data_IF_343981601318
#
_entry.id   IF_343981601318
#
_cell.length_a   1.000
_cell.length_b   1.000
_cell.length_c   1.000
_cell.angle_alpha   90.00
_cell.angle_beta   90.00
_cell.angle_gamma   90.00
#
_symmetry.space_group_name_H-M   'P 1'
#
loop_
_entity.id
_entity.type
_entity.pdbx_description
1 polymer ?
#
# COMPACT_ATOMS: atom_id res chain seq x y z
N UNK A 1 7.85 14.29 -1.79
CA UNK A 1 7.53 13.40 -2.53
C UNK A 1 8.63 12.99 -3.07
N UNK A 2 9.15 13.44 -4.34
CA UNK A 2 10.31 13.22 -5.50
C UNK A 2 11.34 13.14 -4.95
N UNK A 3 11.85 14.35 -3.54
CA UNK A 3 13.06 14.02 -2.75
C UNK A 3 12.84 13.01 -1.96
N UNK A 4 12.19 11.83 -2.13
CA UNK A 4 12.25 11.06 -0.84
C UNK A 4 12.64 9.54 -2.52
N UNK A 5 12.32 9.54 -3.39
CA UNK A 5 12.60 8.85 -4.71
C UNK A 5 14.53 9.24 -4.53
N UNK A 6 14.84 9.88 -4.60
CA UNK A 6 16.16 9.77 -5.33
C UNK A 6 17.06 9.65 -4.00
N UNK A 7 16.41 9.95 -2.73
CA UNK A 7 17.08 9.49 -1.37
C UNK A 7 17.07 8.45 -1.38
N UNK A 8 15.84 7.61 -1.26
CA UNK A 8 15.40 6.35 -1.47
C UNK A 8 16.80 5.27 -2.34
N UNK A 9 17.38 5.91 -3.80
CA UNK A 9 18.20 5.61 -4.72
C UNK A 9 19.22 5.99 -4.23
N UNK A 10 19.80 6.96 -3.16
CA UNK A 10 20.94 6.86 -2.58
C UNK A 10 21.44 6.27 -1.07
N UNK A 11 20.14 5.50 -0.63
CA UNK A 11 20.38 4.48 0.36
C UNK A 11 20.55 2.98 0.22
N UNK A 12 19.65 2.97 -1.43
CA UNK A 12 20.01 1.47 -1.76
C UNK A 12 21.37 1.32 -2.22
N UNK A 13 22.00 2.30 -3.25
CA UNK A 13 23.29 1.99 -3.23
C UNK A 13 24.52 2.09 -2.23
N UNK A 14 24.07 3.39 -0.96
CA UNK A 14 24.90 3.09 0.22
C UNK A 14 24.41 1.22 0.88
N UNK A 15 23.81 0.91 0.87
CA UNK A 15 23.34 -0.45 1.79
C UNK A 15 23.55 -1.44 0.80
N UNK A 16 23.75 -1.46 -0.67
CA UNK A 16 23.86 -2.54 -1.12
C UNK A 16 24.78 -3.66 -0.85
N UNK A 17 25.87 -3.59 -0.16
CA UNK A 17 26.81 -4.34 1.01
C UNK A 17 26.34 -4.99 1.69
N UNK A 18 25.11 -4.56 2.52
CA UNK A 18 24.65 -5.13 3.51
C UNK A 18 24.16 -6.57 3.50
N UNK A 19 24.26 -7.34 4.73
CA UNK A 19 23.21 -8.55 4.78
C UNK A 19 21.91 -8.56 3.86
N UNK A 20 21.19 -9.14 3.14
CA UNK A 20 20.00 -9.18 2.73
C UNK A 20 18.71 -8.46 3.14
N UNK A 21 18.57 -8.91 4.17
CA UNK A 21 17.64 -8.60 5.41
C UNK A 21 17.54 -6.81 6.34
N UNK A 22 19.17 -6.44 5.90
CA UNK A 22 19.09 -4.85 6.03
C UNK A 22 19.54 -3.98 5.13
N UNK A 23 19.40 -4.45 3.86
CA UNK A 23 19.93 -3.90 2.93
C UNK A 23 18.22 -2.81 2.84
N UNK A 24 18.30 -1.04 2.30
CA UNK A 24 17.25 -0.38 1.98
C UNK A 24 16.38 -0.25 1.10
N UNK A 25 15.09 -1.14 1.02
CA UNK A 25 13.96 -1.12 0.69
C UNK A 25 13.23 -0.29 1.08
N UNK A 26 12.63 0.26 -0.09
CA UNK A 26 11.12 1.24 0.01
C UNK A 26 9.86 0.63 -0.80
N UNK A 27 8.79 0.97 -0.27
CA UNK A 27 7.82 0.71 -1.08
C UNK A 27 6.79 2.30 -1.36
N UNK A 28 6.36 2.25 -2.42
CA UNK A 28 5.86 3.63 -2.95
C UNK A 28 4.82 3.23 -2.86
N UNK A 29 3.90 4.14 -2.05
CA UNK A 29 2.50 3.50 -2.01
C UNK A 29 1.69 4.13 -3.02
N UNK A 30 2.18 5.23 -4.03
CA UNK A 30 1.10 5.72 -5.12
C UNK A 30 2.21 6.38 -5.85
N UNK A 31 1.14 5.99 -7.42
CA UNK A 31 1.53 5.75 -8.45
C UNK A 31 1.79 7.43 -9.03
N UNK A 32 0.93 7.55 -8.48
CA UNK A 32 1.14 10.17 -9.00
C UNK A 32 3.05 10.23 -8.66
N UNK A 33 3.01 9.44 -7.23
CA UNK A 33 4.81 10.25 -7.37
C UNK A 33 5.76 9.76 -8.21
N UNK A 34 5.57 8.72 -8.62
CA UNK A 34 6.13 7.83 -9.75
C UNK A 34 5.99 8.50 -11.16
N UNK A 35 4.95 8.86 -11.24
CA UNK A 35 4.91 9.47 -12.40
C UNK A 35 5.50 10.66 -12.73
N UNK A 36 5.31 11.59 -11.69
CA UNK A 36 5.76 12.93 -11.58
C UNK A 36 7.41 12.93 -11.40
N UNK A 37 7.82 11.92 -10.97
CA UNK A 37 9.48 11.45 -10.86
C UNK A 37 9.68 11.64 -12.37
N UNK A 38 9.52 10.44 -12.70
CA UNK A 38 9.37 10.29 -14.54
C UNK A 38 9.14 10.89 -15.26
N UNK A 39 8.41 11.77 -15.14
CA UNK A 39 8.36 13.45 -15.88
C UNK A 39 9.09 14.45 -15.61
N UNK A 40 9.94 14.52 -14.77
CA UNK A 40 11.22 15.45 -14.21
C UNK A 40 12.63 15.13 -14.14
N UNK A 41 12.56 13.44 -13.89
CA UNK A 41 14.24 13.35 -13.37
C UNK A 41 14.83 12.97 -14.83
N UNK A 42 16.12 13.18 -14.63
CA UNK A 42 17.01 12.83 -15.67
C UNK A 42 16.72 11.28 -16.14
N UNK A 43 17.66 10.84 -17.46
CA UNK A 43 17.05 10.05 -18.19
C UNK A 43 18.44 9.13 -16.95
N UNK A 44 19.36 9.44 -16.67
CA UNK A 44 19.65 8.07 -16.01
C UNK A 44 19.73 7.87 -14.55
N UNK A 45 18.89 8.79 -13.57
CA UNK A 45 17.68 8.54 -12.57
C UNK A 45 16.41 7.79 -12.68
N UNK A 46 16.03 8.42 -14.13
CA UNK A 46 15.04 7.23 -14.60
C UNK A 46 15.00 5.65 -14.78
N UNK A 47 16.32 5.67 -15.25
CA UNK A 47 17.18 4.01 -15.74
C UNK A 47 17.65 3.49 -14.11
N UNK A 48 18.45 4.36 -13.03
CA UNK A 48 18.92 3.52 -11.95
C UNK A 48 17.35 3.75 -11.12
N UNK A 49 16.24 4.19 -10.79
CA UNK A 49 14.77 3.81 -10.27
C UNK A 49 14.18 2.63 -11.44
N UNK A 50 14.13 2.46 -12.64
CA UNK A 50 13.66 1.37 -13.32
C UNK A 50 14.49 -0.15 -13.06
N UNK A 51 15.80 0.36 -12.60
CA UNK A 51 16.57 -1.23 -12.43
C UNK A 51 15.98 -1.39 -10.62
N UNK A 52 15.99 -0.51 -9.81
CA UNK A 52 15.96 -0.87 -8.40
C UNK A 52 14.21 -1.30 -8.37
N UNK A 53 13.46 -1.04 -9.06
CA UNK A 53 12.38 -1.28 -8.85
C UNK A 53 12.30 -2.76 -9.68
N UNK A 54 13.19 -3.22 -10.59
CA UNK A 54 13.17 -4.32 -10.94
C UNK A 54 14.06 -5.52 -10.24
N UNK A 55 14.81 -5.13 -9.45
CA UNK A 55 15.60 -5.70 -7.96
C UNK A 55 14.80 -5.55 -7.41
N UNK A 56 13.78 -5.56 -7.30
CA UNK A 56 12.97 -5.52 -5.55
C UNK A 56 13.51 -4.07 -4.73
N UNK A 57 14.73 -3.43 -4.63
CA UNK A 57 14.96 -2.73 -3.99
C UNK A 57 13.96 -1.44 -3.48
N UNK A 58 13.13 -1.56 -5.02
CA UNK A 58 11.76 -0.19 -4.69
C UNK A 58 10.38 -1.42 -5.08
N UNK A 59 9.61 -1.05 -4.23
CA UNK A 59 8.05 -1.80 -4.45
C UNK A 59 7.37 -0.75 -5.10
N UNK A 60 6.41 -0.95 -6.26
CA UNK A 60 5.35 -0.01 -6.42
C UNK A 60 3.86 -0.69 -6.06
N UNK A 61 3.16 0.34 -4.97
CA UNK A 61 1.73 -0.21 -5.03
C UNK A 61 1.45 -0.35 -6.42
N UNK A 62 0.06 -0.99 -6.86
CA UNK A 62 -0.92 -0.64 -8.13
C UNK A 62 -1.81 0.19 -8.21
N UNK A 63 -2.11 1.62 -7.20
CA UNK A 63 -2.83 2.50 -7.07
C UNK A 63 -2.09 3.56 -7.41
N UNK A 64 -3.11 4.50 -8.24
CA UNK A 64 -2.36 5.36 -8.91
C UNK A 64 -2.60 6.92 -7.05
N UNK A 65 -3.39 6.23 -6.81
CA UNK A 65 -4.09 7.21 -5.79
C UNK A 65 -4.61 6.35 -3.98
N UNK A 66 -4.30 7.18 -3.15
CA UNK A 66 -5.77 6.49 -1.99
C UNK A 66 -6.62 7.50 -2.18
N UNK A 67 -7.84 6.39 -2.85
CA UNK A 67 -9.13 7.29 -2.48
C UNK A 67 -10.25 6.52 -2.00
N UNK A 68 -11.13 7.25 -1.44
CA UNK A 68 -12.08 6.87 -1.00
C UNK A 68 -13.09 6.13 -1.73
N UNK A 69 -12.84 4.79 -2.19
CA UNK A 69 -13.58 3.57 -3.03
C UNK A 69 -14.87 3.64 -2.51
N UNK A 70 -15.92 3.91 -1.40
CA UNK A 70 -16.87 3.83 -1.74
C UNK A 70 -18.29 4.80 -2.39
N UNK A 71 -17.01 6.36 -3.09
CA UNK A 71 -17.25 6.97 -4.15
C UNK A 71 -17.03 6.48 -5.29
N UNK A 72 -16.32 6.09 -5.71
CA UNK A 72 -16.16 5.66 -6.89
C UNK A 72 -17.32 4.39 -7.18
N UNK A 73 -17.42 4.80 -9.34
CA UNK A 73 -18.45 3.81 -10.37
C UNK A 73 -17.29 2.52 -10.10
N UNK A 74 -17.78 1.56 -10.50
CA UNK A 74 -17.11 0.46 -11.21
C UNK A 74 -15.97 0.67 -11.55
N UNK A 75 -16.33 1.26 -13.18
CA UNK A 75 -15.67 2.25 -14.10
C UNK A 75 -14.40 2.84 -13.64
N UNK A 76 -14.32 3.89 -12.40
CA UNK A 76 -13.33 4.55 -12.20
C UNK A 76 -12.03 3.62 -10.96
N UNK A 77 -12.97 2.03 -10.37
CA UNK A 77 -12.17 1.46 -9.35
C UNK A 77 -10.79 0.72 -10.69
N UNK A 78 -11.67 0.65 -12.05
CA UNK A 78 -10.04 0.41 -12.88
C UNK A 78 -8.88 1.01 -13.40
N UNK A 79 -9.53 2.52 -13.17
CA UNK A 79 -8.85 3.36 -13.32
C UNK A 79 -7.29 4.10 -12.15
N UNK A 80 -8.22 3.37 -11.05
CA UNK A 80 -7.25 3.73 -9.68
C UNK A 80 -6.11 2.61 -10.14
N UNK A 81 -5.99 1.73 -10.76
CA UNK A 81 -4.88 0.50 -11.33
C UNK A 81 -4.73 0.84 -12.77
N UNK A 82 -4.61 1.46 -13.32
CA UNK A 82 -4.75 1.54 -15.01
C UNK A 82 -3.00 1.95 -15.08
N UNK A 83 -2.41 2.72 -14.17
CA UNK A 83 -0.98 3.13 -14.79
C UNK A 83 -0.44 2.10 -14.52
N UNK A 84 -0.30 1.44 -13.35
CA UNK A 84 0.36 0.05 -13.05
C UNK A 84 0.62 -0.47 -14.54
N UNK A 85 -0.54 -1.19 -15.37
CA UNK A 85 -0.78 -1.68 -16.39
C UNK A 85 0.49 -0.77 -17.60
N UNK A 86 -0.06 0.21 -17.60
CA UNK A 86 0.96 1.44 -18.25
C UNK A 86 2.62 1.29 -18.14
N UNK A 87 3.03 0.88 -16.93
CA UNK A 87 4.43 0.73 -16.08
C UNK A 87 4.85 -0.33 -16.80
N UNK A 88 3.72 -1.41 -16.66
CA UNK A 88 3.97 -3.20 -16.94
C UNK A 88 4.58 -2.80 -18.23
N UNK A 89 3.65 -2.66 -19.09
CA UNK A 89 3.60 -2.33 -20.64
C UNK A 89 5.20 -1.75 -21.33
N UNK A 90 5.94 -0.64 -20.28
CA UNK A 90 6.53 0.51 -20.87
C UNK A 90 7.90 0.05 -20.82
N UNK A 91 8.18 -0.26 -19.02
CA UNK A 91 9.30 -1.02 -18.92
C UNK A 91 9.34 -2.11 -17.93
N UNK A 92 8.53 -3.11 -18.05
CA UNK A 92 8.66 -4.13 -17.59
C UNK A 92 8.38 -4.33 -15.96
N UNK A 93 8.04 -3.54 -15.76
CA UNK A 93 8.34 -3.29 -13.95
C UNK A 93 6.72 -4.54 -13.17
N UNK A 94 7.41 -5.44 -12.43
CA UNK A 94 6.59 -6.19 -11.20
C UNK A 94 5.54 -6.02 -10.51
N UNK A 95 4.81 -5.56 -10.75
CA UNK A 95 3.70 -4.69 -9.98
C UNK A 95 2.62 -5.42 -9.51
N UNK A 96 2.47 -6.26 -8.55
CA UNK A 96 1.34 -7.63 -8.09
C UNK A 96 0.56 -7.36 -6.84
N UNK A 97 0.74 -5.99 -6.55
CA UNK A 97 0.28 -6.20 -5.22
C UNK A 97 -0.18 -4.31 -4.98
N UNK A 98 -1.46 -3.81 -4.12
CA UNK A 98 -1.87 -2.65 -3.92
C UNK A 98 -1.40 -2.21 -2.48
N UNK A 99 -1.20 -1.05 -1.84
CA UNK A 99 -1.42 -0.43 -1.00
C UNK A 99 -2.15 0.43 -0.34
N UNK A 100 -3.20 0.58 0.72
CA UNK A 100 -3.60 1.53 0.94
C UNK A 100 -3.44 1.83 2.45
N UNK A 101 -2.86 3.08 2.54
CA UNK A 101 -2.35 3.84 3.90
C UNK A 101 -3.43 5.07 4.12
N UNK A 102 -3.51 5.28 5.52
CA UNK A 102 -4.27 6.13 5.92
C UNK A 102 -5.57 6.27 5.48
N UNK A 103 -6.34 6.18 4.69
CA UNK A 103 -7.76 6.59 4.01
C UNK A 103 -8.31 5.02 4.44
N UNK A 104 -9.07 4.97 5.45
CA UNK A 104 -9.88 3.58 5.64
C UNK A 104 -10.58 3.65 4.74
N UNK A 105 -11.11 2.07 5.15
CA UNK A 105 -12.60 1.22 4.56
C UNK A 105 -11.96 0.80 2.69
N UNK A 106 -12.50 0.36 2.40
CA UNK A 106 -12.65 -0.22 0.59
C UNK A 106 -13.69 -0.96 0.07
N UNK A 107 -14.23 -0.64 -1.19
CA UNK A 107 -15.40 -1.25 -1.92
C UNK A 107 -15.44 -2.54 -1.65
N UNK A 108 -16.03 -3.37 -2.02
CA UNK A 108 -16.40 -4.48 -2.16
C UNK A 108 -15.74 -4.81 -3.83
N UNK A 109 -16.25 -4.48 -4.83
CA UNK A 109 -15.76 -3.92 -5.96
C UNK A 109 -14.82 -4.07 -6.63
N UNK A 110 -13.49 -3.22 -5.31
CA UNK A 110 -12.71 -3.30 -5.64
C UNK A 110 -11.37 -4.66 -5.88
N UNK A 111 -11.83 -5.64 -5.60
CA UNK A 111 -11.52 -6.98 -5.57
C UNK A 111 -11.39 -7.73 -6.98
N UNK A 112 -12.69 -7.23 -7.43
CA UNK A 112 -12.82 -7.65 -8.98
C UNK A 112 -11.85 -6.75 -9.58
N UNK A 113 -11.75 -5.46 -9.55
CA UNK A 113 -10.96 -4.65 -10.48
C UNK A 113 -9.19 -5.02 -9.92
N UNK A 114 -9.03 -5.17 -8.52
CA UNK A 114 -7.64 -5.53 -8.65
C UNK A 114 -7.34 -6.83 -9.10
N UNK A 115 -8.42 -8.24 -9.05
CA UNK A 115 -7.99 -8.88 -9.77
C UNK A 115 -7.94 -9.04 -11.65
N UNK A 116 -8.92 -8.22 -11.91
CA UNK A 116 -8.82 -7.76 -13.56
C UNK A 116 -7.40 -7.45 -13.75
N UNK A 117 -6.85 -6.11 -13.06
CA UNK A 117 -5.55 -5.95 -13.35
C UNK A 117 -4.10 -6.86 -12.68
N UNK A 118 -4.65 -8.13 -12.36
CA UNK A 118 -3.73 -8.65 -12.11
C UNK A 118 -2.76 -8.45 -10.16
N UNK A 119 -3.47 -8.00 -9.84
CA UNK A 119 -3.38 -7.74 -8.47
C UNK A 119 -3.69 -8.36 -7.46
N UNK A 120 -2.98 -9.14 -6.79
CA UNK A 120 -3.05 -10.30 -5.81
C UNK A 120 -3.31 -9.95 -4.55
N UNK A 121 -2.29 -8.89 -4.35
CA UNK A 121 -2.48 -8.57 -2.98
C UNK A 121 -2.70 -7.00 -2.45
N UNK A 122 -3.31 -7.15 -0.98
CA UNK A 122 -3.16 -5.92 -0.82
C UNK A 122 -2.74 -5.67 0.91
N UNK A 123 -2.20 -4.55 1.18
CA UNK A 123 -1.61 -4.80 2.11
C UNK A 123 -2.24 -3.02 2.88
N UNK A 124 -3.20 -3.23 3.51
CA UNK A 124 -3.63 -1.69 4.44
C UNK A 124 -3.06 -1.34 5.78
N UNK A 125 -2.57 0.32 5.97
CA UNK A 125 -2.19 0.76 6.96
C UNK A 125 -3.20 1.72 7.15
N UNK A 126 -4.01 1.37 7.91
CA UNK A 126 -5.14 1.99 8.35
C UNK A 126 -4.86 3.25 9.70
N UNK A 127 -5.46 4.46 9.34
CA UNK A 127 -5.58 5.39 10.46
C UNK A 127 -5.51 5.00 11.55
N UNK A 128 -4.39 4.75 12.27
CA UNK A 128 -4.34 4.27 13.61
C UNK A 128 -3.64 4.66 13.55
N UNK A 129 -3.00 5.16 15.46
CA UNK A 129 -1.60 5.33 16.00
C UNK A 129 -2.23 4.45 17.87
N UNK A 130 -1.79 3.09 17.48
CA UNK A 130 -1.57 2.42 18.97
C UNK A 130 -1.58 2.99 20.29
N UNK A 131 -0.43 3.80 20.33
CA UNK A 131 -0.11 4.85 21.66
C UNK A 131 -1.32 6.11 21.97
N UNK A 132 -2.07 6.53 21.09
CA UNK A 132 -3.22 7.22 21.52
C UNK A 132 -4.00 6.41 21.96
N UNK A 133 -4.90 7.30 23.42
CA UNK A 133 -6.16 6.91 24.15
C UNK A 133 -7.40 6.58 23.22
N UNK A 134 -7.55 6.99 22.39
CA UNK A 134 -8.82 6.15 21.74
C UNK A 134 -8.25 6.17 20.30
N UNK A 135 -6.71 5.50 20.37
CA UNK A 135 -6.54 4.99 18.87
C UNK A 135 -6.15 6.13 17.79
N UNK A 136 -6.72 7.40 17.99
CA UNK A 136 -6.41 8.72 17.23
C UNK A 136 -7.40 8.41 16.13
N UNK A 137 -7.90 7.68 15.85
CA UNK A 137 -8.54 6.92 14.54
C UNK A 137 -9.72 7.13 14.53
N UNK A 138 -10.47 7.12 12.76
CA UNK A 138 -11.91 7.09 12.25
C UNK A 138 -12.04 5.75 11.73
N UNK A 139 -10.89 4.95 11.89
CA UNK A 139 -10.85 3.41 10.98
C UNK A 139 -12.24 2.30 11.76
N UNK A 140 -13.35 2.89 12.65
CA UNK A 140 -14.01 2.18 13.09
C UNK A 140 -13.51 0.66 13.88
N UNK A 141 -14.25 -0.22 14.36
CA UNK A 141 -13.77 -1.50 15.12
C UNK A 141 -13.56 -2.05 14.28
N UNK A 142 -14.01 -2.75 13.36
CA UNK A 142 -13.95 -3.50 12.31
C UNK A 142 -12.14 -3.65 11.39
N UNK A 143 -11.76 -2.83 11.02
CA UNK A 143 -10.39 -2.57 10.75
C UNK A 143 -9.61 -2.85 11.87
N UNK A 144 -9.77 -2.15 13.13
CA UNK A 144 -9.09 -2.42 14.13
C UNK A 144 -9.26 -3.87 14.54
N UNK A 145 -10.00 -4.47 14.67
CA UNK A 145 -9.91 -5.91 14.78
C UNK A 145 -9.50 -6.69 14.46
N UNK A 146 -9.32 -6.41 12.67
CA UNK A 146 -8.97 -7.41 11.60
C UNK A 146 -7.43 -6.98 11.25
N UNK A 147 -6.81 -6.07 12.32
CA UNK A 147 -5.38 -6.17 12.62
C UNK A 147 -4.62 -7.29 12.31
N UNK A 148 -3.58 -7.40 12.05
CA UNK A 148 -2.49 -9.02 11.94
C UNK A 148 -3.62 -9.65 11.68
N UNK A 149 -4.43 -10.10 10.90
CA UNK A 149 -5.68 -10.92 10.74
C UNK A 149 -5.52 -11.05 9.25
N UNK A 150 -5.07 -11.56 8.55
CA UNK A 150 -4.66 -12.00 6.92
C UNK A 150 -5.92 -12.51 6.63
N UNK A 151 -6.50 -12.84 5.63
CA UNK A 151 -8.04 -12.91 4.75
C UNK A 151 -7.78 -13.22 3.47
N UNK A 152 -8.55 -13.94 2.99
CA UNK A 152 -8.63 -14.07 1.69
C UNK A 152 -9.79 -13.28 1.24
N UNK A 153 -9.99 -11.99 0.47
CA UNK A 153 -10.87 -11.57 0.54
C UNK A 153 -11.65 -11.28 -1.24
N UNK A 154 -12.73 -12.36 -1.01
CA UNK A 154 -13.51 -12.87 -2.09
C UNK A 154 -14.25 -11.99 -3.01
N UNK A 155 -14.20 -11.33 -4.23
CA UNK A 155 -14.95 -10.14 -4.70
C UNK A 155 -16.64 -10.51 -5.56
N UNK A 156 -17.15 -9.72 -6.00
CA UNK A 156 -18.82 -9.77 -5.58
C UNK A 156 -18.73 -10.78 -6.60
N UNK A 157 -18.05 -11.24 -7.69
CA UNK A 157 -18.92 -12.38 -8.42
C UNK A 157 -18.39 -13.50 -8.32
N UNK A 158 -17.51 -13.98 -6.92
CA UNK A 158 -17.24 -14.95 -6.47
C UNK A 158 -16.06 -15.41 -6.83
N UNK A 159 -15.51 -15.56 -8.03
CA UNK A 159 -14.80 -16.15 -9.29
C UNK A 159 -13.36 -15.87 -8.20
N UNK A 160 -12.99 -14.69 -8.36
CA UNK A 160 -11.57 -13.63 -7.69
C UNK A 160 -11.89 -13.65 -6.29
N UNK A 161 -10.29 -13.98 -5.67
CA UNK A 161 -10.00 -13.39 -4.52
C UNK A 161 -8.47 -12.70 -4.49
N UNK A 162 -8.57 -11.66 -3.27
CA UNK A 162 -7.26 -11.32 -3.17
C UNK A 162 -7.02 -11.58 -1.97
N UNK A 163 -5.22 -11.54 -0.99
CA UNK A 163 -4.89 -12.11 -0.02
C UNK A 163 -4.85 -10.46 0.34
N UNK A 164 -5.72 -9.77 1.70
CA UNK A 164 -5.59 -8.74 2.65
C UNK A 164 -4.59 -9.56 3.61
N UNK A 165 -3.89 -7.90 4.48
CA UNK A 165 -3.73 -7.87 5.74
C UNK A 165 -3.61 -6.39 5.72
N UNK A 166 -4.05 -6.73 6.77
CA UNK A 166 -4.36 -5.05 7.55
C UNK A 166 -3.54 -4.98 8.56
N UNK A 167 -2.60 -3.86 9.12
CA UNK A 167 -1.04 -3.67 9.97
C UNK A 167 -1.81 -3.53 11.10
N UNK A 168 -1.86 -4.40 12.18
CA UNK A 168 -2.17 -4.22 13.62
C UNK A 168 -1.39 -2.79 14.35
N UNK A 169 -1.17 -2.80 13.62
CA UNK A 169 -0.28 -1.33 14.39
C UNK A 169 -0.84 0.14 13.30
N UNK A 170 -1.18 -0.05 12.39
CA UNK A 170 -1.77 0.91 11.57
C UNK A 170 -0.54 1.51 10.65
N UNK A 171 -1.16 2.76 9.65
CA UNK A 171 0.49 3.40 9.57
C UNK A 171 1.36 3.80 10.43
N UNK A 172 0.31 4.56 11.58
CA UNK A 172 0.92 5.26 12.22
C UNK A 172 2.22 4.65 13.75
N UNK A 173 2.23 3.66 13.53
CA UNK A 173 3.23 2.58 14.77
C UNK A 173 4.37 3.88 15.21
N UNK A 174 4.97 4.60 14.22
CA UNK A 174 6.30 4.73 14.69
C UNK A 174 6.23 6.42 14.31
N UNK A 175 4.94 6.95 14.55
CA UNK A 175 4.89 8.59 14.02
C UNK A 175 5.19 9.33 15.24
N UNK A 176 6.35 10.27 15.12
CA UNK A 176 6.59 10.84 16.26
C UNK A 176 8.22 10.42 16.85
N UNK A 177 8.41 9.51 16.03
CA UNK A 177 10.07 9.27 15.73
C UNK A 177 10.58 10.11 15.14
N UNK A 178 11.95 10.89 14.70
CA UNK A 178 12.55 11.38 14.37
C UNK A 178 13.92 10.70 13.87
N UNK A 179 14.51 10.61 12.61
CA UNK A 179 15.62 9.75 12.26
C UNK A 179 16.66 9.61 13.26
N UNK A 180 16.85 8.38 13.12
CA UNK A 180 17.66 7.93 14.64
C UNK A 180 17.25 7.15 15.53
N UNK A 181 15.68 8.05 15.71
CA UNK A 181 15.00 7.36 17.04
C UNK A 181 14.87 6.00 17.43
N UNK A 182 15.07 5.36 16.22
CA UNK A 182 14.66 3.86 16.44
C UNK A 182 15.84 2.90 17.00
N UNK A 183 17.18 3.51 16.89
CA UNK A 183 17.82 3.10 17.62
C UNK A 183 17.95 3.34 19.32
N UNK A 184 17.13 4.25 19.67
CA UNK A 184 17.30 4.65 21.22
C UNK A 184 15.82 3.90 21.88
N UNK A 185 14.56 3.66 21.01
CA UNK A 185 13.39 3.23 21.11
C UNK A 185 13.03 2.61 20.57
N UNK A 186 13.76 1.65 19.73
CA UNK A 186 13.21 0.59 18.63
C UNK A 186 12.79 -0.51 19.59
N UNK A 187 13.66 -1.10 20.24
CA UNK A 187 13.96 -2.27 21.02
C UNK A 187 12.73 -2.71 21.93
N UNK A 188 12.49 -1.28 22.50
CA UNK A 188 11.61 -1.42 23.78
C UNK A 188 10.20 -1.87 22.87
N UNK A 189 10.01 -0.81 21.74
CA UNK A 189 8.68 -1.08 20.51
C UNK A 189 8.60 -1.87 20.36
N UNK A 190 9.08 -2.31 19.16
CA UNK A 190 9.70 -3.83 19.26
C UNK A 190 8.64 -5.17 19.91
N UNK A 191 9.95 -5.22 21.72
CA UNK A 191 9.46 -6.08 22.11
C UNK A 191 7.92 -6.29 22.55
N UNK A 192 7.28 -5.00 23.14
CA UNK A 192 5.97 -4.94 23.07
C UNK A 192 5.33 -5.33 22.58
N UNK A 193 5.25 -4.98 21.18
CA UNK A 193 4.23 -5.62 19.80
C UNK A 193 4.70 -7.09 19.77
N UNK A 194 5.80 -7.61 20.26
CA UNK A 194 5.77 -9.20 19.78
C UNK A 194 5.10 -9.78 21.42
N UNK A 195 5.34 -9.09 22.25
CA UNK A 195 4.54 -9.11 23.46
C UNK A 195 2.90 -9.31 23.53
N UNK A 196 2.62 -8.60 22.65
CA UNK A 196 0.92 -7.88 22.38
C UNK A 196 0.41 -9.23 22.06
N UNK A 197 1.10 -9.98 20.12
CA UNK A 197 1.07 -10.93 19.25
C UNK A 197 0.80 -12.15 20.29
N UNK A 198 1.61 -12.01 21.02
CA UNK A 198 1.94 -13.40 21.50
C UNK A 198 0.52 -13.66 22.90
N UNK A 199 0.27 -12.70 23.32
CA UNK A 199 -0.77 -12.21 24.70
C UNK A 199 -2.07 -12.61 23.61
N UNK A 200 -2.06 -12.25 22.59
CA UNK A 200 -3.57 -12.79 21.42
C UNK A 200 -3.79 -13.93 21.05
N UNK A 201 -2.12 -14.65 20.82
CA UNK A 201 -1.88 -15.85 20.21
C UNK A 201 -1.89 -15.88 18.71
N UNK A 202 -1.17 -14.60 18.62
CA UNK A 202 -0.78 -14.92 17.35
C UNK A 202 -0.48 -16.06 16.32
N UNK A 203 -0.94 -16.49 15.14
CA UNK A 203 -0.56 -18.02 14.82
C UNK A 203 0.54 -17.96 13.79
N UNK A 204 0.96 -16.49 13.16
CA UNK A 204 1.97 -16.63 12.55
C UNK A 204 3.82 -16.86 12.74
N UNK A 205 4.70 -17.03 12.25
CA UNK A 205 5.85 -16.28 12.60
C UNK A 205 6.59 -15.49 11.69
N UNK A 206 5.31 -14.89 11.07
CA UNK A 206 5.85 -13.46 10.21
C UNK A 206 4.72 -12.64 10.37
N UNK A 207 5.15 -10.98 10.65
CA UNK A 207 4.61 -10.22 10.95
C UNK A 207 4.82 -8.98 9.92
N UNK A 208 3.70 -7.98 9.64
CA UNK A 208 4.09 -6.70 8.98
C UNK A 208 4.13 -5.66 9.95
N UNK A 209 4.82 -4.73 9.67
CA UNK A 209 4.96 -3.43 10.29
C UNK A 209 5.51 -2.20 9.59
N UNK A 210 4.19 -1.44 9.61
CA UNK A 210 4.97 -0.18 8.59
C UNK A 210 5.94 0.79 9.33
N UNK A 211 7.25 0.77 8.48
CA UNK A 211 7.98 2.00 9.10
C UNK A 211 7.95 3.37 8.29
N UNK A 212 7.18 4.35 9.20
CA UNK A 212 6.88 6.21 8.63
C UNK A 212 7.28 6.51 9.58
N UNK A 213 8.56 7.52 9.92
CA UNK A 213 9.03 8.11 10.93
C UNK A 213 8.59 10.10 10.82
N UNK A 214 8.60 10.52 11.88
CA UNK A 214 8.08 12.14 12.29
C UNK A 214 6.51 11.79 12.26
N UNK A 215 5.44 12.27 10.94
CA UNK A 215 4.09 11.93 10.71
C UNK A 215 3.76 11.45 9.19
N UNK A 216 2.81 11.93 8.71
CA UNK A 216 2.62 11.28 7.18
C UNK A 216 3.24 12.03 6.40
N UNK A 217 3.74 11.15 5.43
CA UNK A 217 4.32 11.48 4.15
C UNK A 217 5.52 11.71 5.02
N UNK A 218 6.28 11.53 5.63
CA UNK A 218 7.25 11.27 6.42
C UNK A 218 8.84 10.87 5.36
N UNK A 219 9.86 11.38 6.02
CA UNK A 219 11.09 11.49 4.98
C UNK A 219 11.91 9.96 5.48
N UNK A 220 12.69 9.37 4.27
CA UNK A 220 13.11 7.91 4.25
C UNK A 220 14.15 8.41 5.34
N UNK A 221 14.64 7.55 6.53
CA UNK A 221 14.96 6.64 7.82
C UNK A 221 16.07 6.54 7.23
N UNK A 222 17.40 7.21 7.13
CA UNK A 222 18.75 6.78 6.55
C UNK A 222 19.91 5.98 7.78
N UNK A 223 18.71 5.96 8.77
CA UNK A 223 19.30 4.72 9.69
C UNK A 223 18.94 3.39 10.25
N UNK A 224 17.59 2.89 9.63
CA UNK A 224 16.44 1.84 9.36
C UNK A 224 17.87 0.54 9.58
N UNK A 225 18.59 0.87 7.68
CA UNK A 225 19.01 -0.20 7.51
C UNK A 225 20.32 -0.62 8.53
N UNK A 226 21.09 0.11 9.11
CA UNK A 226 22.06 0.09 10.35
C UNK A 226 21.46 -0.66 11.51
N UNK A 227 20.09 0.35 11.91
CA UNK A 227 19.75 -0.34 13.02
C UNK A 227 19.06 -2.18 12.72
N UNK A 228 18.62 -2.21 11.95
CA UNK A 228 18.30 -3.83 11.26
C UNK A 228 19.24 -4.26 11.47
N UNK A 229 20.26 -3.76 10.90
CA UNK A 229 21.79 -4.95 10.96
C UNK A 229 22.36 -5.04 12.66
N UNK A 230 22.29 -3.87 13.17
CA UNK A 230 23.00 -4.33 14.04
C UNK A 230 21.98 -5.34 15.31
N UNK A 231 20.57 -5.23 14.97
CA UNK A 231 19.43 -6.43 15.77
C UNK A 231 19.82 -7.32 15.19
N UNK A 232 20.04 -7.81 14.05
CA UNK A 232 20.34 -9.15 13.71
C UNK A 232 20.96 -9.40 13.91
N UNK A 233 22.41 -8.96 14.19
CA UNK A 233 23.58 -9.44 15.10
C UNK A 233 23.80 -9.76 16.23
N UNK A 234 22.62 -8.98 17.25
CA UNK A 234 22.10 -8.62 18.35
C UNK A 234 21.31 -9.92 18.71
N UNK A 235 20.38 -9.68 18.58
CA UNK A 235 19.04 -10.83 18.57
C UNK A 235 18.84 -12.15 17.19
N UNK A 236 18.75 -13.44 17.81
CA UNK A 236 18.27 -14.07 17.05
C UNK A 236 16.75 -14.06 17.04
N UNK A 237 15.70 -13.33 17.60
CA UNK A 237 14.43 -13.57 17.87
C UNK A 237 13.98 -12.25 17.99
N UNK A 238 12.80 -11.78 17.53
CA UNK A 238 12.44 -11.93 16.03
C UNK A 238 13.47 -11.10 15.53
N UNK A 239 13.98 -11.88 14.12
CA UNK A 239 14.27 -11.26 13.14
C UNK A 239 13.67 -10.10 11.92
N UNK A 240 14.63 -9.48 12.00
CA UNK A 240 14.26 -7.65 11.03
C UNK A 240 14.41 -7.83 9.72
N UNK A 241 13.34 -7.43 8.90
CA UNK A 241 13.90 -7.41 7.79
C UNK A 241 12.68 -6.43 6.83
N UNK A 242 13.83 -5.46 6.28
CA UNK A 242 13.76 -4.56 4.78
C UNK A 242 12.52 -4.97 3.99
N UNK A 243 11.53 -5.04 3.89
CA UNK A 243 11.06 -6.15 3.15
C UNK A 243 10.53 -5.48 1.94
N UNK A 244 10.63 -5.90 0.99
CA UNK A 244 9.73 -5.39 -0.29
C UNK A 244 8.10 -5.80 -0.29
N UNK A 245 7.03 -4.91 0.04
CA UNK A 245 5.65 -5.73 0.42
C UNK A 245 5.09 -6.71 -0.61
N UNK A 246 5.53 -6.24 -1.68
CA UNK A 246 5.02 -7.53 -2.98
C UNK A 246 5.57 -8.87 -2.53
N UNK A 247 6.52 -9.25 -2.10
CA UNK A 247 7.71 -10.49 -2.00
C UNK A 247 7.37 -10.79 -0.70
N UNK A 248 7.42 -9.81 0.41
CA UNK A 248 6.26 -10.41 1.87
C UNK A 248 5.44 -11.22 1.42
N UNK A 249 4.84 -10.75 0.64
CA UNK A 249 2.93 -11.03 1.08
C UNK A 249 2.85 -12.40 -0.30
N UNK A 250 3.99 -12.19 -0.99
CA UNK A 250 3.75 -13.84 -1.79
C UNK A 250 4.49 -14.90 -0.77
N UNK A 251 5.00 -14.39 -0.03
CA UNK A 251 5.89 -15.32 1.24
C UNK A 251 4.77 -15.92 1.98
N UNK A 252 4.21 -14.84 2.91
CA UNK A 252 3.26 -15.20 3.56
C UNK A 252 2.07 -16.04 2.69
N UNK A 253 1.62 -15.65 1.44
CA UNK A 253 0.67 -16.78 0.40
C UNK A 253 1.08 -17.97 0.80
N UNK A 254 2.64 -18.05 0.10
CA UNK A 254 2.72 -19.61 -0.30
C UNK A 254 3.26 -20.72 1.20
N UNK A 255 3.25 -19.89 2.58
CA UNK A 255 3.50 -20.82 3.57
C UNK A 255 2.11 -20.81 4.46
N UNK A 256 1.31 -19.52 4.09
CA UNK A 256 -0.03 -19.93 4.89
C UNK A 256 -1.32 -19.69 4.15
N UNK A 257 -1.62 -19.44 2.98
CA UNK A 257 -2.66 -19.28 2.13
C UNK A 257 -3.58 -19.90 2.23
N UNK A 258 -3.02 -21.43 2.56
CA UNK A 258 -3.92 -22.35 2.59
C UNK A 258 -5.38 -22.40 3.65
N UNK A 259 -4.35 -21.78 4.76
CA UNK A 259 -5.11 -21.88 6.01
C UNK A 259 -5.76 -20.54 6.27
N UNK A 260 -5.78 -19.32 5.42
CA UNK A 260 -6.10 -18.39 5.72
C UNK A 260 -7.77 -18.23 5.34
N UNK A 261 -8.38 -17.70 6.32
CA UNK A 261 -9.87 -17.30 6.61
C UNK A 261 -10.05 -16.89 5.06
N UNK A 262 -11.74 -17.03 4.44
CA UNK A 262 -12.28 -16.49 3.50
C UNK A 262 -13.73 -15.27 3.81
N UNK A 263 -13.20 -13.93 3.23
CA UNK A 263 -14.31 -13.43 4.08
C UNK A 263 -14.78 -12.43 2.33
N UNK A 264 -16.33 -11.84 2.80
CA UNK A 264 -16.61 -11.68 1.58
C UNK A 264 -17.49 -9.99 2.09
N UNK A 265 -17.98 -9.33 1.72
CA UNK A 265 -18.59 -7.76 1.88
C UNK A 265 -17.56 -6.79 1.57
N UNK A 266 -18.37 -5.48 1.92
CA UNK A 266 -18.05 -4.40 2.23
C UNK A 266 -17.35 -3.58 3.12
N UNK A 267 -16.12 -2.83 3.26
CA UNK A 267 -15.56 -2.20 4.20
C UNK A 267 -15.41 -0.63 4.09
N UNK A 268 -16.84 -0.72 3.63
CA UNK A 268 -17.25 0.94 4.29
C UNK A 268 -18.52 1.17 4.73
N UNK A 269 -18.94 2.23 5.16
CA UNK A 269 -18.26 3.81 4.88
C UNK A 269 -17.15 4.03 6.08
N UNK A 270 -16.56 4.90 5.99
CA UNK A 270 -15.92 5.59 7.32
C UNK A 270 -15.15 6.96 6.37
N UNK A 271 -14.32 6.84 5.78
CA UNK A 271 -14.29 8.60 5.40
C UNK A 271 -15.22 9.25 5.00
N UNK A 272 -15.68 8.48 3.81
CA UNK A 272 -16.64 8.81 2.90
C UNK A 272 -18.04 9.77 3.43
N UNK A 273 -18.48 9.80 4.87
CA UNK A 273 -18.82 10.88 5.89
C UNK A 273 -18.35 12.47 5.13
N UNK A 274 -17.02 12.38 5.12
CA UNK A 274 -16.71 13.44 4.50
C UNK A 274 -17.41 14.20 3.84
N UNK A 275 -18.33 13.44 2.58
CA UNK A 275 -18.65 13.72 1.38
C UNK A 275 -20.15 14.96 1.52
N UNK A 276 -20.69 14.43 2.63
CA UNK A 276 -21.95 15.45 2.88
C UNK A 276 -21.31 16.91 3.66
N UNK A 277 -20.45 17.16 3.68
CA UNK A 277 -20.10 18.19 3.09
C UNK A 277 -19.55 19.15 1.98
N UNK A 278 -19.55 18.13 0.91
CA UNK A 278 -19.72 18.73 -0.49
C UNK A 278 -20.85 17.97 -1.45
N UNK A 279 -22.49 17.39 -1.10
CA UNK A 279 -22.85 16.66 -1.05
C UNK A 279 -23.48 17.10 -3.07
N UNK A 280 -23.11 18.52 -3.30
CA UNK A 280 -23.40 19.02 -4.46
C UNK A 280 -22.58 18.78 -5.56
N UNK A 281 -21.43 18.81 -4.66
CA UNK A 281 -20.24 18.55 -5.95
C UNK A 281 -20.10 17.35 -6.05
N UNK A 282 -20.50 16.23 -4.89
CA UNK A 282 -20.37 15.08 -5.27
C UNK A 282 -21.63 14.50 -6.00
N UNK A 283 -23.21 14.82 -5.77
CA UNK A 283 -23.63 15.08 -7.01
C UNK A 283 -23.74 15.38 -8.12
N UNK A 284 -22.96 16.57 -8.66
CA UNK A 284 -22.56 16.76 -10.12
C UNK A 284 -21.57 15.50 -10.56
N UNK A 285 -20.25 14.77 -9.84
CA UNK A 285 -19.22 14.19 -10.53
C UNK A 285 -20.43 12.78 -10.58
N UNK A 286 -21.17 11.89 -9.79
CA UNK A 286 -22.20 11.32 -10.46
C UNK A 286 -22.63 11.87 -11.38
N UNK A 287 -23.49 12.49 -11.79
CA UNK A 287 -23.85 13.14 -13.24
C UNK A 287 -22.64 12.77 -14.44
N UNK A 288 -21.57 13.38 -13.85
CA UNK A 288 -20.80 13.49 -14.94
C UNK A 288 -20.18 12.39 -14.75
N UNK A 289 -19.42 11.46 -14.52
CA UNK A 289 -19.45 9.97 -14.38
C UNK A 289 -20.21 8.88 -15.15
N UNK A 290 -21.81 9.46 -14.95
CA UNK A 290 -22.77 8.83 -15.59
C UNK A 290 -22.39 9.11 -17.20
N UNK A 291 -22.67 10.53 -17.41
CA UNK A 291 -22.01 10.84 -18.59
C UNK A 291 -21.46 10.31 -19.47
N UNK A 292 -19.76 10.34 -18.82
CA UNK A 292 -19.19 9.83 -19.28
C UNK A 292 -18.95 8.44 -20.18
N UNK A 293 -19.68 7.43 -18.83
CA UNK A 293 -19.95 6.00 -18.86
C UNK A 293 -20.21 5.82 -20.81
N UNK A 294 -21.48 6.62 -20.62
CA UNK A 294 -22.44 6.95 -21.74
C UNK A 294 -21.70 7.50 -23.35
N UNK A 295 -20.71 8.30 -23.19
CA UNK A 295 -20.52 8.38 -24.61
C UNK A 295 -19.28 7.57 -24.60
N UNK A 296 -18.76 7.21 -23.64
CA UNK A 296 -17.74 5.89 -24.14
C UNK A 296 -18.66 4.97 -24.76
N UNK A 297 -19.51 4.45 -23.99
CA UNK A 297 -20.42 3.24 -24.71
C UNK A 297 -20.76 4.52 -26.47
N UNK A 298 -21.71 4.98 -26.08
CA UNK A 298 -21.82 5.73 -27.93
C UNK A 298 -20.79 5.91 -28.71
N UNK A 299 -19.77 6.00 -28.52
CA UNK A 299 -18.45 6.10 -29.39
C UNK A 299 -18.08 4.83 -29.94
N UNK A 300 -17.94 4.00 -29.13
CA UNK A 300 -17.62 2.27 -29.46
C UNK A 300 -19.13 2.18 -30.23
N UNK A 301 -20.19 2.33 -30.39
CA UNK A 301 -21.21 2.16 -31.07
C UNK A 301 -20.77 2.98 -32.63
N UNK A 302 -21.04 4.04 -32.55
CA UNK A 302 -20.37 4.99 -33.65
C UNK A 302 -19.12 4.95 -34.79
N UNK A 303 -18.41 3.84 -33.81
CA UNK A 303 -16.67 3.33 -34.41
C UNK A 303 -15.86 5.12 -34.29
N UNK A 304 -16.25 5.46 -33.52
CA UNK A 304 -15.54 6.48 -33.43
C UNK A 304 -14.56 6.24 -31.54
N UNK A 305 -13.57 5.76 -31.89
CA UNK A 305 -12.70 5.31 -30.40
C UNK A 305 -12.28 6.86 -29.43
N UNK A 306 -12.96 7.02 -28.15
CA UNK A 306 -12.19 8.09 -27.48
C UNK A 306 -11.15 7.33 -26.69
N UNK A 307 -9.89 7.75 -26.36
CA UNK A 307 -8.96 7.64 -25.73
C UNK A 307 -9.29 7.73 -24.15
N UNK A 308 -9.74 6.79 -23.62
CA UNK A 308 -10.14 6.44 -22.17
C UNK A 308 -9.33 7.45 -20.94
N UNK A 309 -8.20 7.58 -20.90
CA UNK A 309 -7.15 7.81 -20.88
C UNK A 309 -6.62 9.69 -20.50
N UNK A 310 -7.93 10.12 -22.12
CA UNK A 310 -8.05 11.64 -21.45
C UNK A 310 -8.92 11.94 -20.65
N UNK A 311 -9.76 11.12 -20.78
CA UNK A 311 -11.06 11.24 -20.03
C UNK A 311 -11.12 11.30 -18.01
N UNK A 312 -10.11 10.44 -17.55
CA UNK A 312 -9.79 10.11 -16.39
C UNK A 312 -8.52 10.32 -15.71
N UNK A 313 -8.00 11.51 -16.65
CA UNK A 313 -6.47 12.57 -15.84
C UNK A 313 -7.43 13.49 -15.14
#
# INVERSE_FOLDING_TARGET
QNNNIWKALELIDRTKDYPEDSRFVWNVESLWAVENFLGIASEADKQRFIAAVKAGSIALSANYANLMTGLCTPEEMHWIVEYADSLRKWYGLPISMAMQTDVPGMSWSMVDAYAAHGIRHLCQGPNYIPDMPDGGDRIGSTLREQGDKPYWWKGTTGKDSILVWTAGQGYGGWHGFTAGAIKERGTRKIAAYMNELAAKGYPYDMVQWRYNIVSDNGPVDSTLSDFVREWNEKYSSPRLIIANAGTMMQEFETKYGKDIPTWSGDFTPYWEDGAYSTAKEEGEVRVLSARLTNLIEAAKILNKPIDPHLLYR
#
